data_IF_298017355818
#
_entry.id   IF_298017355818
#
_cell.length_a   1.000
_cell.length_b   1.000
_cell.length_c   1.000
_cell.angle_alpha   90.00
_cell.angle_beta   90.00
_cell.angle_gamma   90.00
#
_symmetry.space_group_name_H-M   'P 1'
#
loop_
_entity.id
_entity.type
_entity.pdbx_description
1 polymer ?
#
# COMPACT_ATOMS: atom_id res chain seq x y z
N UNK A 1 12.98 -20.16 35.86
CA UNK A 1 11.96 -18.76 35.01
C UNK A 1 12.96 -17.76 34.27
N UNK A 2 13.28 -16.79 34.45
CA UNK A 2 14.25 -15.48 34.28
C UNK A 2 14.87 -16.60 33.10
N UNK A 3 15.64 -17.47 33.12
CA UNK A 3 16.41 -17.86 32.54
C UNK A 3 15.80 -18.86 31.09
N UNK A 4 14.35 -18.89 31.33
CA UNK A 4 13.26 -19.77 29.65
C UNK A 4 13.26 -17.81 29.33
N UNK A 5 12.25 -17.28 30.01
CA UNK A 5 12.23 -16.08 29.49
C UNK A 5 13.36 -15.04 28.59
N UNK A 6 14.84 -15.38 29.89
CA UNK A 6 15.91 -14.42 28.35
C UNK A 6 15.81 -15.51 27.34
N UNK A 7 15.82 -16.93 27.30
CA UNK A 7 16.01 -17.61 25.70
C UNK A 7 15.10 -17.34 24.85
N UNK A 8 14.01 -17.46 25.40
CA UNK A 8 13.17 -16.92 24.43
C UNK A 8 12.86 -15.40 23.82
N UNK A 9 13.19 -15.01 24.66
CA UNK A 9 13.74 -13.10 24.55
C UNK A 9 14.98 -12.95 23.45
N UNK A 10 15.90 -14.43 23.33
CA UNK A 10 17.06 -14.33 22.85
C UNK A 10 16.79 -15.25 21.45
N UNK A 11 16.11 -15.89 21.74
CA UNK A 11 15.50 -16.41 19.78
C UNK A 11 14.76 -15.70 19.34
N UNK A 12 13.86 -14.68 20.06
CA UNK A 12 12.93 -13.92 19.49
C UNK A 12 12.97 -12.37 19.05
N UNK A 13 14.39 -11.99 19.62
CA UNK A 13 14.94 -10.92 19.93
C UNK A 13 14.90 -10.16 18.47
N UNK A 14 15.61 -10.78 17.30
CA UNK A 14 15.32 -10.64 15.64
C UNK A 14 14.00 -9.75 15.31
N UNK A 15 12.87 -10.83 15.67
CA UNK A 15 11.67 -10.60 15.53
C UNK A 15 11.24 -9.52 16.04
N UNK A 16 11.04 -9.48 17.18
CA UNK A 16 10.80 -8.55 17.68
C UNK A 16 11.67 -7.04 17.29
N UNK A 17 12.47 -7.01 17.20
CA UNK A 17 13.29 -5.79 16.79
C UNK A 17 13.10 -5.43 15.74
N UNK A 18 13.01 -5.95 14.45
CA UNK A 18 12.20 -5.91 13.11
C UNK A 18 10.50 -5.72 13.07
N UNK A 19 9.56 -6.50 14.05
CA UNK A 19 8.65 -5.52 14.39
C UNK A 19 8.78 -4.54 14.79
N UNK A 20 9.95 -3.70 15.72
CA UNK A 20 9.99 -2.47 16.54
C UNK A 20 10.21 -1.69 14.95
N UNK A 21 11.33 -2.14 14.16
CA UNK A 21 11.40 -1.02 12.82
C UNK A 21 10.29 -1.00 11.93
N UNK A 22 9.52 -2.20 11.82
CA UNK A 22 8.13 -1.56 11.14
C UNK A 22 6.99 -1.02 11.70
N UNK A 23 7.18 -1.28 12.99
CA UNK A 23 6.29 -0.15 13.62
C UNK A 23 6.73 0.92 13.43
N UNK A 24 7.63 1.14 13.65
CA UNK A 24 8.47 2.85 13.79
C UNK A 24 8.24 3.10 12.37
N UNK A 25 8.39 2.39 10.94
CA UNK A 25 8.42 3.03 9.62
C UNK A 25 7.26 3.28 9.77
N UNK A 26 6.02 2.33 10.04
CA UNK A 26 4.27 2.94 9.88
C UNK A 26 4.36 4.28 10.15
N UNK A 27 4.53 4.21 11.65
CA UNK A 27 3.87 5.16 12.51
C UNK A 27 4.55 7.02 11.18
N UNK A 28 5.97 6.96 11.09
CA UNK A 28 6.38 7.91 10.46
C UNK A 28 5.91 7.90 8.81
N UNK A 29 5.05 6.68 7.82
CA UNK A 29 4.38 6.95 7.35
C UNK A 29 3.62 7.50 7.36
N UNK A 30 2.64 7.41 8.19
CA UNK A 30 1.62 8.02 8.67
C UNK A 30 1.01 9.15 8.52
N UNK A 31 2.57 9.58 9.82
CA UNK A 31 2.60 11.11 10.39
C UNK A 31 2.88 11.81 9.05
N UNK A 32 3.92 11.80 8.27
CA UNK A 32 4.31 12.41 6.86
C UNK A 32 2.89 12.93 6.18
N UNK A 33 1.87 12.13 5.81
CA UNK A 33 1.09 13.45 4.85
C UNK A 33 0.61 14.02 6.27
N UNK A 34 0.24 14.29 7.02
CA UNK A 34 -0.47 15.09 8.37
C UNK A 34 0.53 16.64 8.61
N UNK A 35 1.81 16.45 8.37
CA UNK A 35 2.89 17.56 8.49
C UNK A 35 2.79 18.27 6.78
N UNK A 36 2.68 17.36 5.62
CA UNK A 36 2.59 18.09 4.69
C UNK A 36 1.41 18.88 3.75
N UNK A 37 0.80 17.99 4.10
CA UNK A 37 -0.62 17.76 3.23
C UNK A 37 -1.15 19.44 3.85
N UNK A 38 -1.31 19.93 5.23
CA UNK A 38 -1.74 21.55 5.47
C UNK A 38 -1.14 22.83 4.34
N UNK A 39 0.00 22.36 4.51
CA UNK A 39 1.80 23.35 3.80
C UNK A 39 0.72 23.44 2.58
N UNK A 40 0.89 22.15 1.84
CA UNK A 40 1.04 21.74 0.01
C UNK A 40 -0.62 22.09 -0.24
N UNK A 41 -1.81 22.01 0.48
CA UNK A 41 -3.32 22.80 0.21
C UNK A 41 -3.16 24.23 0.29
N UNK A 42 -2.70 24.68 1.51
CA UNK A 42 -2.23 26.32 1.07
C UNK A 42 -1.44 26.51 0.52
N UNK A 43 -0.83 26.37 -0.16
CA UNK A 43 0.25 27.37 -1.21
C UNK A 43 -0.19 26.47 -2.50
N UNK A 44 -0.62 25.44 -2.66
CA UNK A 44 -0.99 25.47 -3.78
C UNK A 44 -2.51 25.00 -4.30
N UNK A 45 -3.35 25.13 -3.23
CA UNK A 45 -4.73 25.00 -3.61
C UNK A 45 -4.88 23.66 -4.10
N UNK A 46 -6.60 23.42 -3.83
CA UNK A 46 -7.16 21.87 -4.15
C UNK A 46 -6.94 21.61 -5.53
N UNK A 47 -6.91 22.34 -6.49
CA UNK A 47 -6.75 21.60 -7.91
C UNK A 47 -5.47 21.55 -8.10
N UNK A 48 -4.55 22.15 -8.00
CA UNK A 48 -3.03 21.89 -8.51
C UNK A 48 -2.40 20.84 -7.73
N UNK A 49 -2.71 20.78 -6.72
CA UNK A 49 -2.23 19.70 -5.51
C UNK A 49 -3.01 18.25 -6.15
N UNK A 50 -4.44 18.59 -6.70
CA UNK A 50 -5.21 17.22 -7.04
C UNK A 50 -4.57 17.21 -8.45
N UNK A 51 -4.08 17.66 -9.10
CA UNK A 51 -3.35 16.98 -10.29
C UNK A 51 -1.83 16.49 -9.95
N UNK A 52 -1.21 17.16 -8.98
CA UNK A 52 0.00 15.87 -8.31
C UNK A 52 -0.46 14.88 -8.04
N UNK A 53 -1.63 15.27 -7.17
CA UNK A 53 -1.93 13.92 -6.88
C UNK A 53 -2.21 12.64 -7.46
N UNK A 54 -3.23 13.08 -8.08
CA UNK A 54 -3.60 12.53 -9.97
C UNK A 54 -2.39 11.59 -10.34
N UNK A 55 -1.16 12.48 -10.99
CA UNK A 55 -0.22 12.07 -11.72
C UNK A 55 0.80 10.97 -10.47
N UNK A 56 0.80 11.07 -9.56
CA UNK A 56 1.24 10.34 -8.28
C UNK A 56 0.28 9.19 -7.99
N UNK A 57 -1.09 9.18 -8.24
CA UNK A 57 -1.59 7.97 -8.16
C UNK A 57 -1.81 6.85 -9.30
N UNK A 58 -1.34 7.37 -10.52
CA UNK A 58 -0.98 6.68 -11.84
C UNK A 58 0.07 5.80 -11.68
N UNK A 59 1.27 6.71 -11.16
CA UNK A 59 2.56 6.37 -11.04
C UNK A 59 2.54 5.33 -9.79
N UNK A 60 1.70 4.87 -8.83
CA UNK A 60 1.35 3.93 -7.85
C UNK A 60 0.97 2.97 -8.39
N UNK A 61 0.15 2.97 -8.96
CA UNK A 61 -0.80 1.72 -9.72
C UNK A 61 0.28 1.14 -10.51
N UNK A 62 1.10 1.76 -11.49
CA UNK A 62 2.04 1.06 -12.33
C UNK A 62 3.23 0.85 -11.60
N UNK A 63 3.57 1.16 -10.26
CA UNK A 63 4.67 0.58 -9.28
C UNK A 63 4.18 -0.79 -9.04
N UNK A 64 2.86 -1.10 -8.74
CA UNK A 64 2.08 -2.46 -8.22
C UNK A 64 2.42 -3.68 -9.74
N UNK A 65 2.72 -3.07 -11.03
CA UNK A 65 2.83 -3.62 -11.93
C UNK A 65 4.11 -4.05 -11.94
N UNK A 66 4.91 -3.18 -11.84
CA UNK A 66 6.31 -3.50 -11.55
C UNK A 66 6.61 -4.06 -10.33
N UNK A 67 6.16 -3.90 -9.48
CA UNK A 67 6.44 -5.32 -8.23
C UNK A 67 6.38 -6.67 -8.43
N UNK A 68 5.26 -6.81 -9.41
CA UNK A 68 4.82 -8.20 -9.88
C UNK A 68 3.99 -9.31 -8.69
N UNK A 69 4.19 -8.66 -7.64
CA UNK A 69 3.97 -9.72 -6.48
C UNK A 69 5.31 -9.96 -5.87
N UNK A 70 6.56 -9.53 -5.92
CA UNK A 70 7.40 -9.82 -5.73
C UNK A 70 7.97 -9.52 -4.29
N UNK A 71 7.44 -8.56 -3.91
CA UNK A 71 7.07 -8.11 -2.40
C UNK A 71 6.45 -9.71 -1.72
N UNK A 72 6.24 -10.75 -2.12
CA UNK A 72 5.47 -11.61 -1.39
C UNK A 72 6.45 -12.92 -2.07
N UNK A 73 6.07 -13.38 -3.21
CA UNK A 73 7.02 -14.47 -3.77
C UNK A 73 8.80 -14.28 -3.52
N UNK A 74 9.40 -12.69 -3.56
CA UNK A 74 11.11 -12.71 -3.40
C UNK A 74 11.13 -12.79 -1.97
N UNK A 75 10.16 -12.63 -1.05
CA UNK A 75 10.52 -12.65 0.11
C UNK A 75 10.62 -13.99 0.85
N UNK A 76 9.88 -14.92 0.19
CA UNK A 76 9.82 -16.51 0.63
C UNK A 76 11.19 -16.80 -0.12
N UNK A 77 11.16 -16.67 -0.98
CA UNK A 77 12.42 -17.38 -1.94
C UNK A 77 14.01 -16.95 -1.26
N UNK A 78 13.98 -15.65 -0.92
CA UNK A 78 14.81 -14.93 0.06
C UNK A 78 14.90 -15.82 1.09
N UNK A 79 14.04 -15.68 2.37
CA UNK A 79 13.94 -16.24 3.49
C UNK A 79 14.49 -17.92 3.75
N UNK A 80 13.91 -18.49 2.24
CA UNK A 80 14.18 -20.03 2.27
C UNK A 80 15.79 -20.22 1.83
N UNK A 81 16.31 -18.93 1.05
CA UNK A 81 17.93 -19.52 0.54
C UNK A 81 19.10 -18.87 1.25
N UNK A 82 18.29 -18.00 2.63
CA UNK A 82 18.84 -16.95 3.28
C UNK A 82 20.29 -17.28 3.58
N UNK A 83 21.06 -18.38 3.59
CA UNK A 83 22.28 -18.47 3.54
C UNK A 83 22.85 -19.33 3.29
N UNK A 84 22.93 -18.86 1.94
CA UNK A 84 23.54 -19.04 0.42
C UNK A 84 23.21 -18.48 -0.80
N UNK A 85 24.37 -17.53 -0.79
CA UNK A 85 24.95 -16.19 -1.94
C UNK A 85 24.83 -16.48 -2.84
N UNK A 86 25.35 -18.13 -3.56
CA UNK A 86 24.98 -17.92 -5.09
C UNK A 86 23.28 -17.93 -5.62
N UNK A 87 22.65 -18.95 -4.67
CA UNK A 87 21.42 -18.58 -4.86
C UNK A 87 20.12 -17.17 -4.36
N UNK A 88 21.08 -16.46 -3.21
CA UNK A 88 20.55 -15.16 -3.50
C UNK A 88 20.67 -14.23 -4.71
N UNK A 89 21.76 -14.17 -4.90
CA UNK A 89 22.42 -13.22 -6.12
C UNK A 89 21.73 -14.36 -7.86
N UNK A 90 20.98 -14.92 -7.90
CA UNK A 90 20.61 -15.37 -8.22
C UNK A 90 18.87 -15.63 -8.44
N UNK A 91 18.51 -15.05 -7.41
CA UNK A 91 16.82 -14.99 -6.72
C UNK A 91 16.59 -13.49 -7.22
N UNK A 92 17.71 -12.34 -6.65
CA UNK A 92 17.94 -10.87 -6.51
C UNK A 92 18.04 -10.49 -8.37
N UNK A 93 18.93 -11.18 -8.93
CA UNK A 93 19.31 -10.99 -10.66
C UNK A 93 18.19 -11.16 -10.97
N UNK A 94 17.43 -12.18 -11.42
CA UNK A 94 16.35 -12.61 -11.68
C UNK A 94 15.28 -11.74 -11.25
N UNK A 95 14.79 -11.51 -10.10
CA UNK A 95 13.82 -9.94 -10.17
C UNK A 95 13.96 -8.64 -10.44
N UNK A 96 15.25 -8.42 -10.09
CA UNK A 96 15.94 -7.05 -11.17
C UNK A 96 15.44 -7.14 -12.19
N UNK A 97 15.95 -8.37 -12.94
CA UNK A 97 16.08 -8.29 -14.71
C UNK A 97 14.53 -7.86 -15.04
N UNK A 98 13.85 -9.18 -14.58
CA UNK A 98 11.97 -9.00 -14.54
C UNK A 98 11.35 -7.44 -14.36
N UNK A 99 12.15 -7.07 -13.12
CA UNK A 99 11.41 -5.83 -12.72
C UNK A 99 11.35 -4.59 -14.00
N UNK A 100 12.93 -4.72 -14.65
CA UNK A 100 13.64 -4.07 -15.32
C UNK A 100 12.95 -3.82 -16.66
N UNK A 101 12.63 -5.10 -17.09
CA UNK A 101 11.87 -5.61 -18.42
C UNK A 101 10.14 -4.87 -18.20
N UNK A 102 9.47 -4.77 -17.10
CA UNK A 102 7.96 -4.49 -16.78
C UNK A 102 8.20 -2.96 -17.00
N UNK A 103 9.67 -2.21 -16.04
CA UNK A 103 9.56 -0.87 -16.20
C UNK A 103 9.63 -0.62 -16.99
N UNK A 104 10.55 -0.79 -18.22
CA UNK A 104 10.56 -0.49 -19.43
C UNK A 104 9.50 -0.32 -20.63
N UNK A 105 8.82 -2.11 -20.02
CA UNK A 105 7.36 -1.74 -21.13
C UNK A 105 5.93 -0.87 -20.57
N UNK A 106 6.28 -0.73 -19.22
CA UNK A 106 5.25 0.32 -18.76
C UNK A 106 5.71 1.20 -19.40
N UNK A 107 6.67 1.96 -19.12
CA UNK A 107 7.70 3.54 -19.65
C UNK A 107 6.75 3.33 -20.65
N UNK A 108 7.30 2.84 -22.11
CA UNK A 108 6.25 2.44 -23.38
C UNK A 108 5.05 2.96 -23.29
N UNK A 109 4.05 2.13 -22.54
CA UNK A 109 2.72 2.14 -22.55
C UNK A 109 2.07 3.65 -22.13
N UNK A 110 3.11 4.05 -20.78
CA UNK A 110 2.62 5.49 -20.62
C UNK A 110 2.71 6.66 -21.38
N UNK A 111 4.16 6.82 -21.80
CA UNK A 111 4.38 7.99 -22.59
C UNK A 111 3.04 7.88 -23.82
N UNK A 112 2.81 6.39 -24.43
CA UNK A 112 2.16 6.40 -25.29
C UNK A 112 0.64 6.89 -24.97
N UNK A 113 0.15 6.96 -24.03
CA UNK A 113 -1.18 7.49 -23.20
C UNK A 113 -1.09 8.56 -23.11
N UNK A 114 0.07 9.43 -22.29
CA UNK A 114 0.47 10.31 -22.87
C UNK A 114 -0.04 11.34 -23.45
N UNK A 115 0.70 10.59 -24.77
CA UNK A 115 0.41 11.31 -26.06
C UNK A 115 -0.81 11.29 -26.56
N UNK A 116 -1.51 10.09 -26.32
CA UNK A 116 -2.77 10.06 -27.41
C UNK A 116 -4.48 10.58 -26.35
N UNK A 117 -3.85 10.88 -24.83
CA UNK A 117 -4.78 11.12 -24.67
C UNK A 117 -4.96 12.76 -24.04
N UNK A 118 -5.29 13.65 -24.64
CA UNK A 118 -5.62 14.99 -25.10
C UNK A 118 -5.81 16.01 -22.98
N UNK A 119 -6.20 15.29 -22.13
CA UNK A 119 -6.39 15.77 -20.61
C UNK A 119 -5.09 15.71 -20.27
N UNK A 120 -4.17 14.81 -20.18
CA UNK A 120 -2.96 14.41 -20.06
C UNK A 120 -1.67 15.21 -20.50
N UNK A 121 -2.28 15.68 -21.70
CA UNK A 121 -0.81 16.30 -22.41
C UNK A 121 -0.85 17.61 -21.97
N UNK A 122 -1.95 18.34 -21.58
CA UNK A 122 -1.89 19.42 -20.72
C UNK A 122 -1.07 19.40 -20.01
N UNK A 123 -0.36 18.85 -18.98
CA UNK A 123 0.40 19.08 -17.38
C UNK A 123 1.17 17.89 -17.93
N UNK A 124 1.41 17.55 -19.05
CA UNK A 124 2.67 16.77 -19.57
C UNK A 124 4.17 16.16 -18.58
N UNK A 125 4.53 17.36 -18.30
CA UNK A 125 5.67 17.47 -17.62
C UNK A 125 5.44 16.74 -16.07
N UNK A 126 4.17 17.33 -15.74
CA UNK A 126 4.23 16.42 -14.06
C UNK A 126 3.82 15.10 -14.24
N UNK A 127 3.13 14.74 -15.10
CA UNK A 127 2.96 13.35 -15.26
C UNK A 127 4.60 12.39 -15.84
N UNK A 128 5.05 12.85 -16.89
CA UNK A 128 6.63 12.52 -16.79
C UNK A 128 7.49 12.47 -15.88
N UNK A 129 7.48 13.22 -15.00
CA UNK A 129 8.11 13.62 -13.18
C UNK A 129 7.75 12.08 -12.72
N UNK A 130 5.99 12.19 -12.71
CA UNK A 130 5.52 11.18 -11.52
C UNK A 130 5.82 9.56 -11.92
N UNK A 131 6.13 9.42 -13.46
CA UNK A 131 6.36 8.21 -13.90
C UNK A 131 7.99 7.94 -13.03
N UNK A 132 8.52 8.56 -12.96
CA UNK A 132 9.96 8.00 -12.23
C UNK A 132 9.69 8.28 -11.06
N UNK A 133 8.72 8.46 -10.42
CA UNK A 133 8.26 7.56 -8.85
C UNK A 133 8.28 6.51 -8.52
N UNK A 134 8.42 5.45 -10.10
CA UNK A 134 8.18 3.94 -10.11
C UNK A 134 9.69 3.31 -9.86
N UNK A 135 10.79 4.46 -9.86
CA UNK A 135 12.16 4.01 -9.59
C UNK A 135 12.22 3.44 -7.83
N UNK A 136 10.98 3.93 -6.73
CA UNK A 136 11.11 3.35 -5.37
C UNK A 136 10.59 2.08 -5.58
N UNK A 137 9.96 1.41 -6.52
CA UNK A 137 9.72 0.45 -6.52
C UNK A 137 10.48 -0.79 -7.52
N UNK A 138 11.02 -0.26 -8.22
CA UNK A 138 12.34 -0.55 -9.42
C UNK A 138 13.10 -1.06 -8.26
N UNK A 139 13.75 0.02 -7.96
CA UNK A 139 15.37 -0.04 -7.25
C UNK A 139 15.47 -0.23 -5.66
N UNK A 140 14.13 0.00 -5.01
CA UNK A 140 14.29 -0.15 -3.38
C UNK A 140 14.17 -1.77 -2.84
N UNK A 141 14.60 -2.83 -2.74
CA UNK A 141 14.45 -4.59 -2.66
C UNK A 141 13.86 -4.18 -1.35
N UNK A 142 12.55 -3.89 -1.08
CA UNK A 142 11.82 -4.62 0.31
C UNK A 142 11.60 -5.77 0.50
N UNK A 143 11.54 -6.75 -0.32
CA UNK A 143 11.33 -8.55 -0.84
C UNK A 143 12.91 -8.48 -0.03
N UNK A 144 13.90 -8.13 -0.13
CA UNK A 144 15.29 -8.26 0.04
C UNK A 144 15.57 -8.44 1.69
N UNK A 145 15.43 -7.19 1.66
CA UNK A 145 15.53 -6.91 3.69
C UNK A 145 14.41 -7.63 3.76
N UNK A 146 13.30 -8.06 4.21
CA UNK A 146 12.43 -8.28 4.26
C UNK A 146 12.67 -10.09 4.72
N UNK A 147 12.86 -10.34 3.89
CA UNK A 147 13.31 -11.77 3.06
C UNK A 147 14.68 -12.26 4.33
N UNK A 148 15.65 -11.33 4.77
CA UNK A 148 17.13 -11.72 5.14
C UNK A 148 16.39 -11.06 6.74
N UNK A 149 14.88 -10.52 7.13
CA UNK A 149 14.62 -10.02 8.79
C UNK A 149 15.72 -8.67 9.04
N UNK A 150 16.57 -8.52 7.73
CA UNK A 150 17.06 -6.62 8.01
C UNK A 150 16.37 -5.74 8.13
N UNK A 151 15.03 -5.51 8.17
CA UNK A 151 13.92 -4.06 8.56
C UNK A 151 14.90 -3.10 9.00
N UNK A 152 16.09 -2.80 9.48
CA UNK A 152 16.51 -1.54 10.40
C UNK A 152 16.76 -0.94 8.44
N UNK A 153 17.18 -1.81 7.79
CA UNK A 153 17.67 -0.88 6.50
C UNK A 153 17.08 -0.58 5.91
N UNK A 154 15.71 -0.50 6.11
CA UNK A 154 14.40 -0.01 5.45
C UNK A 154 13.95 1.42 6.02
N UNK A 155 14.18 0.59 7.20
CA UNK A 155 13.85 1.85 8.19
C UNK A 155 14.28 2.92 8.39
N UNK A 156 15.48 3.33 8.33
CA UNK A 156 16.77 3.80 8.64
C UNK A 156 16.96 4.92 7.22
N UNK A 157 16.72 3.93 6.07
CA UNK A 157 16.72 4.49 4.66
C UNK A 157 15.31 5.28 4.50
N UNK A 158 14.01 5.02 4.95
CA UNK A 158 13.20 5.64 4.18
C UNK A 158 12.89 7.16 5.29
N UNK A 159 13.48 6.71 6.56
CA UNK A 159 12.73 7.78 7.64
C UNK A 159 13.87 8.98 7.16
N UNK A 160 15.10 8.83 7.20
CA UNK A 160 16.29 9.90 6.54
C UNK A 160 16.04 10.46 5.40
N UNK A 161 15.34 9.96 4.45
CA UNK A 161 14.66 10.28 2.83
C UNK A 161 13.46 11.31 3.15
N UNK A 162 12.66 10.27 3.66
CA UNK A 162 11.51 11.35 4.18
C UNK A 162 11.17 12.42 4.71
N UNK A 163 12.31 12.28 6.04
CA UNK A 163 12.60 13.86 6.91
C UNK A 163 13.38 15.11 6.20
N UNK A 164 14.21 14.17 5.12
CA UNK A 164 15.21 15.68 4.41
C UNK A 164 13.76 15.67 3.16
N UNK A 165 12.79 15.11 2.69
CA UNK A 165 12.12 15.35 2.04
C UNK A 165 10.92 16.47 2.42
N UNK A 166 10.37 15.99 3.67
CA UNK A 166 9.70 17.08 4.55
C UNK A 166 10.40 18.76 4.49
N UNK A 167 11.45 18.50 4.39
CA UNK A 167 11.96 19.75 5.45
C UNK A 167 12.66 20.59 3.32
N UNK A 168 12.55 19.69 2.33
CA UNK A 168 12.67 20.43 1.51
C UNK A 168 11.00 21.08 1.15
N UNK A 169 10.71 19.91 0.98
CA UNK A 169 8.90 20.53 0.62
C UNK A 169 8.67 22.37 1.47
N UNK A 170 9.15 22.37 2.92
CA UNK A 170 8.57 23.60 3.07
C UNK A 170 9.83 24.58 2.29
N UNK A 171 10.71 24.35 2.17
CA UNK A 171 12.11 25.43 1.98
C UNK A 171 11.66 25.71 0.31
N UNK A 172 11.38 24.88 -0.56
CA UNK A 172 11.39 25.37 -2.08
C UNK A 172 10.08 25.39 -2.56
N UNK A 173 8.87 24.95 -1.69
CA UNK A 173 7.85 24.81 -2.48
C UNK A 173 7.19 26.33 -1.85
N UNK A 174 6.70 27.49 -2.66
CA UNK A 174 6.78 28.71 -1.79
C UNK A 174 5.25 29.35 -2.74
N UNK A 175 5.21 28.92 -3.53
CA UNK A 175 4.01 29.31 -4.94
C UNK A 175 3.71 28.22 -5.15
N UNK A 176 1.99 28.27 -6.31
CA UNK A 176 1.37 27.50 -7.04
C UNK A 176 2.52 26.77 -8.18
N UNK A 177 3.29 27.72 -8.84
CA UNK A 177 3.92 27.16 -10.11
C UNK A 177 5.28 26.30 -9.42
N UNK A 178 5.01 26.21 -8.25
CA UNK A 178 6.32 25.08 -7.72
C UNK A 178 5.71 23.55 -7.57
N UNK A 179 4.49 23.42 -8.24
CA UNK A 179 3.85 22.19 -8.15
C UNK A 179 4.83 21.03 -8.59
N UNK A 180 5.64 21.33 -9.75
CA UNK A 180 6.11 20.09 -10.24
C UNK A 180 7.51 19.95 -9.51
N UNK A 181 7.55 20.48 -8.25
CA UNK A 181 8.55 20.67 -6.85
C UNK A 181 8.66 19.43 -6.27
N UNK A 182 7.40 19.07 -6.14
CA UNK A 182 6.40 18.11 -5.28
C UNK A 182 6.89 16.62 -5.37
N UNK A 183 6.52 16.31 -6.83
CA UNK A 183 6.85 14.86 -7.45
C UNK A 183 8.53 15.24 -7.71
N UNK A 184 8.83 15.87 -8.17
CA UNK A 184 10.99 15.48 -8.25
C UNK A 184 11.57 15.24 -7.12
N UNK A 185 10.63 16.09 -5.95
CA UNK A 185 11.91 16.05 -4.35
C UNK A 185 11.55 14.46 -4.49
N UNK A 186 10.09 14.02 -4.76
CA UNK A 186 9.44 12.61 -4.68
C UNK A 186 10.68 11.90 -5.43
N UNK A 187 10.89 11.79 -6.26
CA UNK A 187 11.65 11.09 -7.48
C UNK A 187 13.22 10.97 -7.29
N UNK A 188 13.62 11.67 -6.13
CA UNK A 188 15.14 12.14 -5.71
C UNK A 188 15.21 11.21 -4.62
N UNK A 189 14.53 11.62 -3.70
CA UNK A 189 13.98 10.62 -2.45
C UNK A 189 14.41 9.61 -3.09
N UNK A 190 13.33 8.77 -3.92
CA UNK A 190 12.94 7.19 -4.51
C UNK A 190 14.04 6.63 -5.18
N UNK A 191 15.36 8.08 -5.44
CA UNK A 191 17.10 7.38 -6.40
C UNK A 191 17.54 7.27 -5.11
N UNK A 192 17.76 8.50 -4.25
CA UNK A 192 18.62 8.75 -3.24
C UNK A 192 18.58 7.02 -2.47
N UNK A 193 17.30 6.61 -2.29
CA UNK A 193 16.69 5.65 -0.89
C UNK A 193 17.01 4.00 -1.89
N UNK A 194 16.71 4.12 -3.01
CA UNK A 194 16.98 3.00 -3.97
C UNK A 194 18.44 2.81 -3.90
N UNK A 195 19.34 3.17 -4.59
CA UNK A 195 20.61 3.35 -4.60
C UNK A 195 21.38 3.49 -3.13
N UNK A 196 21.18 3.52 -2.25
CA UNK A 196 21.70 3.36 -0.84
C UNK A 196 21.21 1.83 -0.34
N UNK A 197 19.94 1.21 -0.65
CA UNK A 197 19.12 0.07 -0.79
C UNK A 197 20.17 -0.80 -1.47
N UNK A 198 20.46 -0.32 -2.76
CA UNK A 198 21.10 -0.96 -3.67
C UNK A 198 22.69 -1.31 -3.38
N UNK A 199 23.57 -0.53 -2.78
CA UNK A 199 24.51 -0.86 -2.12
C UNK A 199 24.95 -1.67 -1.27
N UNK A 200 23.54 -1.36 -0.33
CA UNK A 200 23.82 -2.46 1.03
C UNK A 200 23.88 -4.04 0.18
N UNK A 201 22.65 -4.02 -0.96
CA UNK A 201 22.87 -5.37 -1.24
C UNK A 201 24.01 -6.08 -2.34
N UNK A 202 24.54 -5.48 -3.03
CA UNK A 202 25.13 -5.76 -3.76
C UNK A 202 26.91 -5.65 -3.23
N UNK A 203 26.99 -4.33 -2.14
CA UNK A 203 28.38 -4.18 -1.45
C UNK A 203 28.55 -5.14 0.15
N UNK A 204 27.37 -4.90 0.70
CA UNK A 204 27.44 -5.13 2.18
C UNK A 204 26.88 -6.18 2.30
N UNK A 205 26.25 -6.88 1.47
CA UNK A 205 25.29 -8.08 1.54
C UNK A 205 26.55 -9.17 0.56
N UNK A 206 26.83 -8.54 0.03
CA UNK A 206 27.69 -9.25 -0.94
C UNK A 206 27.34 -10.28 -2.41
N UNK A 207 26.07 -9.40 -2.79
CA UNK A 207 25.21 -10.17 -3.73
C UNK A 207 25.71 -9.70 -4.80
N UNK A 208 26.04 -11.02 -6.06
CA UNK A 208 26.24 -10.47 -7.15
C UNK A 208 25.53 -10.27 -8.38
N UNK A 209 25.54 -9.43 -9.02
CA UNK A 209 24.37 -9.52 -10.18
C UNK A 209 25.06 -10.13 -11.40
N UNK A 210 24.23 -11.37 -11.63
CA UNK A 210 24.59 -12.65 -12.36
C UNK A 210 23.34 -12.98 -13.84
N UNK A 211 23.58 -12.58 -14.91
CA UNK A 211 23.12 -12.83 -15.83
C UNK A 211 22.30 -14.10 -15.57
N UNK A 212 21.13 -13.98 -15.84
CA UNK A 212 20.23 -15.14 -15.91
C UNK A 212 19.63 -15.90 -16.92
N UNK A 213 19.57 -17.04 -17.50
CA UNK A 213 19.06 -17.44 -18.45
C UNK A 213 17.34 -17.32 -18.80
N UNK A 214 16.75 -16.74 -20.04
CA UNK A 214 15.49 -16.93 -20.15
C UNK A 214 14.68 -18.11 -19.72
N UNK A 215 14.93 -19.37 -19.48
CA UNK A 215 14.29 -20.21 -19.02
C UNK A 215 13.67 -19.92 -17.24
N UNK A 216 14.90 -19.39 -16.61
CA UNK A 216 14.91 -19.01 -14.98
C UNK A 216 14.14 -17.86 -14.94
N UNK A 217 14.07 -16.99 -15.85
CA UNK A 217 13.16 -15.58 -15.91
C UNK A 217 11.48 -15.91 -15.91
N UNK A 218 11.92 -16.62 -16.27
CA UNK A 218 10.41 -17.52 -16.81
C UNK A 218 9.61 -18.33 -16.33
N UNK A 219 10.57 -18.93 -15.25
CA UNK A 219 10.06 -19.81 -14.29
C UNK A 219 9.55 -18.62 -13.01
N UNK A 220 10.37 -17.97 -12.64
CA UNK A 220 10.11 -16.81 -11.55
C UNK A 220 8.95 -16.02 -11.88
N UNK A 221 8.75 -15.52 -13.18
CA UNK A 221 7.80 -14.84 -13.58
C UNK A 221 6.55 -15.54 -13.49
N UNK A 222 6.30 -17.04 -13.92
CA UNK A 222 5.08 -17.84 -13.81
C UNK A 222 4.42 -18.19 -12.41
N UNK A 223 5.95 -18.12 -11.62
CA UNK A 223 5.80 -18.73 -9.87
C UNK A 223 5.25 -17.24 -9.42
N UNK A 224 5.24 -16.11 -9.72
CA UNK A 224 5.25 -15.22 -9.32
C UNK A 224 3.94 -14.21 -9.81
N UNK A 225 3.12 -14.94 -10.50
CA UNK A 225 1.89 -14.12 -11.31
C UNK A 225 0.42 -14.53 -10.73
N UNK A 226 0.61 -15.27 -9.98
CA UNK A 226 -0.94 -15.84 -9.13
C UNK A 226 -0.98 -14.73 -8.09
N UNK A 227 0.37 -14.88 -7.40
CA UNK A 227 1.02 -13.37 -6.44
C UNK A 227 0.53 -11.67 -6.64
N UNK A 228 1.08 -11.80 -8.26
CA UNK A 228 0.59 -10.59 -9.26
C UNK A 228 -0.73 -10.52 -9.27
N UNK A 229 -1.74 -11.14 -9.15
CA UNK A 229 -3.09 -11.29 -9.73
C UNK A 229 -3.90 -10.71 -8.29
N UNK A 230 -3.61 -11.57 -7.28
CA UNK A 230 -4.40 -10.66 -6.20
C UNK A 230 -3.88 -9.50 -5.60
N UNK A 231 -2.41 -9.37 -5.70
CA UNK A 231 -2.48 -8.10 -5.10
C UNK A 231 -2.54 -6.50 -5.88
N UNK A 232 -2.59 -7.01 -8.05
CA UNK A 232 -3.50 -6.27 -8.81
C UNK A 232 -5.03 -6.18 -8.47
N UNK A 233 -5.66 -7.18 -7.99
CA UNK A 233 -7.05 -7.33 -7.91
C UNK A 233 -7.24 -6.47 -6.16
N UNK A 234 -6.42 -6.55 -5.62
CA UNK A 234 -6.45 -5.38 -4.13
C UNK A 234 -6.51 -4.38 -4.41
N UNK A 235 -5.34 -4.13 -5.60
CA UNK A 235 -5.05 -2.51 -5.55
C UNK A 235 -6.01 -1.67 -6.33
N UNK A 236 -6.72 -2.20 -7.18
CA UNK A 236 -7.70 -1.73 -8.24
C UNK A 236 -9.08 -1.20 -7.23
N UNK A 237 -9.52 -2.45 -6.53
CA UNK A 237 -10.35 -1.68 -5.90
C UNK A 237 -10.01 -0.71 -4.56
N UNK A 238 -8.90 -0.99 -4.10
CA UNK A 238 -8.24 0.20 -3.51
C UNK A 238 -7.99 1.52 -3.54
N UNK A 239 -7.31 1.56 -4.78
CA UNK A 239 -6.56 2.70 -5.16
C UNK A 239 -7.18 3.39 -6.59
N UNK A 240 -8.14 2.77 -7.28
CA UNK A 240 -8.92 3.36 -9.00
C UNK A 240 -9.55 3.77 -8.02
N UNK A 241 -10.22 4.33 -6.98
CA UNK A 241 -11.56 5.09 -6.91
C UNK A 241 -10.97 6.94 -6.56
N UNK A 242 -9.64 6.75 -6.66
CA UNK A 242 -9.34 8.11 -6.98
C UNK A 242 -8.64 8.59 -8.24
N UNK A 243 -8.35 7.56 -8.97
CA UNK A 243 -8.04 7.81 -10.25
C UNK A 243 -9.64 8.04 -11.62
N UNK A 244 -10.43 7.52 -10.65
CA UNK A 244 -12.32 7.66 -11.50
C UNK A 244 -12.39 8.98 -10.93
N UNK A 245 -12.09 9.21 -9.83
CA UNK A 245 -12.52 11.07 -9.15
C UNK A 245 -12.23 11.89 -10.34
N UNK A 246 -10.91 11.63 -10.02
CA UNK A 246 -10.04 12.81 -11.45
C UNK A 246 -10.15 12.47 -12.39
N UNK A 247 -10.72 11.46 -13.06
CA UNK A 247 -11.53 11.42 -14.76
C UNK A 247 -12.56 12.05 -14.88
N UNK A 248 -13.47 11.72 -14.29
CA UNK A 248 -15.10 12.29 -14.14
C UNK A 248 -15.39 13.76 -13.49
N UNK A 249 -14.81 13.55 -12.20
CA UNK A 249 -15.24 14.70 -11.19
C UNK A 249 -14.08 16.10 -11.08
N UNK A 250 -13.00 15.80 -11.10
CA UNK A 250 -12.11 16.74 -11.50
C UNK A 250 -10.92 16.85 -10.30
N UNK A 251 -10.08 17.82 -10.24
CA UNK A 251 -9.09 18.11 -9.53
C UNK A 251 -8.89 18.10 -7.86
N UNK A 252 -9.98 19.35 -7.67
CA UNK A 252 -10.29 19.31 -6.52
C UNK A 252 -10.79 18.23 -6.06
N UNK A 253 -12.20 17.36 -5.95
CA UNK A 253 -12.49 16.61 -5.81
C UNK A 253 -11.17 15.29 -5.29
N UNK A 254 -9.97 15.03 -6.30
CA UNK A 254 -9.57 14.12 -5.96
C UNK A 254 -9.04 14.65 -4.91
N UNK A 255 -8.27 15.88 -4.55
CA UNK A 255 -7.38 15.74 -3.00
C UNK A 255 -8.48 16.01 -2.33
N UNK A 256 -9.82 16.45 -2.31
CA UNK A 256 -10.46 16.00 -1.18
C UNK A 256 -10.68 14.75 -0.85
N UNK A 257 -10.77 13.42 -1.70
CA UNK A 257 -10.71 12.43 -1.99
C UNK A 257 -9.68 11.77 -1.26
N UNK A 258 -8.58 11.89 -1.52
CA UNK A 258 -7.10 11.87 -1.05
C UNK A 258 -7.11 12.20 0.08
N UNK A 259 -7.04 13.26 0.94
CA UNK A 259 -7.12 13.90 2.38
C UNK A 259 -8.00 12.71 2.95
N UNK A 260 -9.53 12.44 2.35
CA UNK A 260 -10.03 11.61 3.43
C UNK A 260 -9.67 10.27 3.15
N UNK A 261 -9.10 9.54 1.99
CA UNK A 261 -8.14 8.63 2.41
C UNK A 261 -6.95 8.53 3.58
N UNK A 262 -5.79 9.35 3.80
CA UNK A 262 -5.24 9.55 4.24
C UNK A 262 -5.29 9.29 5.76
N UNK A 263 -6.79 10.25 6.06
CA UNK A 263 -7.35 10.33 7.72
C UNK A 263 -8.14 8.75 7.77
N UNK A 264 -8.52 7.74 6.61
CA UNK A 264 -8.75 6.64 6.45
C UNK A 264 -7.74 5.55 6.89
N UNK A 265 -6.09 5.58 6.10
CA UNK A 265 -5.33 5.25 6.48
C UNK A 265 -4.90 5.07 8.15
N UNK A 266 -4.78 5.98 9.10
CA UNK A 266 -5.23 6.11 10.46
C UNK A 266 -5.60 5.36 10.83
N UNK A 267 -6.69 4.70 10.45
CA UNK A 267 -7.30 3.49 11.46
C UNK A 267 -6.63 2.25 10.74
N UNK A 268 -6.27 1.92 9.51
CA UNK A 268 -5.95 0.55 8.92
C UNK A 268 -4.87 0.54 9.42
N UNK A 269 -3.69 1.50 9.35
CA UNK A 269 -2.83 0.94 9.51
C UNK A 269 -2.35 0.32 11.40
N UNK A 270 -3.01 0.21 12.14
CA UNK A 270 -3.09 -0.62 13.44
C UNK A 270 -3.32 -1.61 13.44
N UNK A 271 -4.75 -2.00 12.36
CA UNK A 271 -5.54 -3.36 12.21
C UNK A 271 -4.21 -4.40 11.56
N UNK A 272 -3.48 -3.60 10.32
CA UNK A 272 -2.63 -4.33 9.65
C UNK A 272 -1.08 -4.85 10.97
N UNK A 273 -0.99 -3.80 11.37
CA UNK A 273 0.23 -4.08 12.72
C UNK A 273 -0.22 -5.12 13.31
N UNK A 274 -1.72 -5.08 14.00
CA UNK A 274 -1.90 -6.48 15.08
C UNK A 274 -2.04 -7.47 14.41
N UNK A 275 -3.12 -7.58 12.95
CA UNK A 275 -2.30 -8.47 11.93
C UNK A 275 -1.19 -9.10 11.95
N UNK A 276 -0.55 -8.90 11.41
CA UNK A 276 0.70 -9.11 11.00
C UNK A 276 1.55 -9.78 12.37
N UNK A 277 1.54 -8.63 13.75
CA UNK A 277 2.32 -9.50 14.89
C UNK A 277 1.66 -10.72 15.19
N UNK A 278 0.15 -10.96 15.03
CA UNK A 278 -0.45 -12.28 15.55
C UNK A 278 -0.25 -13.44 14.43
N UNK A 279 -0.53 -12.94 13.40
CA UNK A 279 -0.17 -13.84 12.11
C UNK A 279 0.85 -15.19 12.47
N UNK A 280 2.13 -15.37 12.81
CA UNK A 280 3.06 -16.42 13.47
C UNK A 280 2.14 -17.44 14.18
N UNK A 281 1.43 -16.46 15.17
CA UNK A 281 0.87 -17.46 16.19
C UNK A 281 -0.59 -18.05 15.86
N UNK A 282 -1.08 -17.25 15.07
CA UNK A 282 -2.55 -17.53 14.39
C UNK A 282 -1.88 -19.07 13.26
N UNK A 283 -0.76 -18.86 12.75
CA UNK A 283 -0.38 -20.28 11.69
C UNK A 283 0.65 -21.49 12.46
N UNK A 284 0.56 -21.37 13.60
CA UNK A 284 1.02 -22.17 14.97
C UNK A 284 0.17 -22.84 15.19
N UNK A 285 -1.36 -22.33 15.84
CA UNK A 285 -2.05 -23.02 17.02
C UNK A 285 -3.55 -22.93 16.20
N UNK A 286 -3.53 -22.20 14.49
CA UNK A 286 -4.64 -22.17 14.52
C UNK A 286 -6.07 -22.22 14.83
N UNK A 287 -6.12 -21.72 16.22
CA UNK A 287 -6.99 -21.45 17.23
C UNK A 287 -7.78 -20.42 16.74
N UNK A 288 -9.20 -20.96 16.02
CA UNK A 288 -9.92 -20.12 16.37
C UNK A 288 -10.57 -18.80 17.03
N UNK A 289 -10.75 -19.38 18.07
CA UNK A 289 -11.17 -18.93 19.49
C UNK A 289 -10.25 -17.95 19.48
N UNK A 290 -8.69 -17.80 19.77
CA UNK A 290 -7.93 -17.02 19.87
C UNK A 290 -8.34 -15.50 18.25
N UNK A 291 -8.23 -15.92 17.51
CA UNK A 291 -8.42 -15.21 16.20
C UNK A 291 -9.98 -14.29 16.22
N UNK A 292 -10.71 -14.60 16.81
CA UNK A 292 -11.62 -14.13 16.77
C UNK A 292 -11.90 -13.12 18.57
N UNK A 293 -11.11 -13.70 19.53
CA UNK A 293 -10.74 -12.78 20.66
C UNK A 293 -10.12 -11.37 19.93
N UNK A 294 -8.66 -11.91 19.12
CA UNK A 294 -7.98 -10.33 18.45
C UNK A 294 -9.06 -9.68 17.39
N UNK A 295 -9.56 -10.20 16.81
CA UNK A 295 -10.55 -9.82 15.73
C UNK A 295 -11.59 -8.85 16.70
N UNK A 296 -11.90 -9.09 17.93
CA UNK A 296 -13.46 -8.31 18.26
C UNK A 296 -12.71 -6.98 18.75
N UNK A 297 -11.16 -7.54 19.25
CA UNK A 297 -10.79 -6.71 20.38
C UNK A 297 -10.26 -5.24 19.46
N UNK A 298 -9.98 -5.91 17.96
CA UNK A 298 -9.27 -4.66 17.01
C UNK A 298 -10.99 -3.94 16.40
N UNK A 299 -11.56 -4.93 16.16
CA UNK A 299 -12.95 -3.95 15.73
C UNK A 299 -13.50 -3.25 16.67
N UNK A 300 -13.08 -3.53 17.88
CA UNK A 300 -14.04 -2.45 18.80
C UNK A 300 -12.58 -1.15 19.42
N UNK A 301 -11.68 -1.33 19.24
CA UNK A 301 -10.79 -0.58 18.87
C UNK A 301 -10.90 0.69 17.86
N UNK A 302 -11.11 -0.30 16.43
CA UNK A 302 -11.63 0.77 15.09
C UNK A 302 -12.79 1.65 15.74
N UNK A 303 -13.66 1.10 16.14
CA UNK A 303 -15.16 1.58 16.48
C UNK A 303 -14.95 2.64 17.21
N UNK A 304 -14.07 2.31 17.94
CA UNK A 304 -13.83 3.75 19.71
C UNK A 304 -13.00 4.81 18.58
N UNK A 305 -12.21 4.29 18.04
CA UNK A 305 -11.66 5.05 17.09
C UNK A 305 -12.17 6.30 16.00
N UNK A 306 -13.16 5.66 15.83
CA UNK A 306 -14.08 5.89 14.33
C UNK A 306 -14.74 6.97 14.69
N UNK A 307 -15.53 6.64 16.17
CA UNK A 307 -16.54 7.33 17.15
C UNK A 307 -15.70 9.12 17.48
N UNK A 308 -14.92 8.45 17.84
CA UNK A 308 -13.41 9.57 18.81
C UNK A 308 -13.62 10.80 17.35
N UNK A 309 -13.26 10.09 15.95
CA UNK A 309 -12.97 10.86 14.78
C UNK A 309 -14.17 11.64 14.29
N UNK A 310 -15.34 10.88 14.36
CA UNK A 310 -16.80 11.23 14.18
C UNK A 310 -17.30 12.65 15.13
N UNK A 311 -16.96 12.40 16.71
CA UNK A 311 -16.65 14.16 17.10
C UNK A 311 -15.94 15.59 16.61
N UNK A 312 -14.58 14.79 16.48
CA UNK A 312 -13.78 15.75 15.91
C UNK A 312 -12.93 16.47 14.55
N UNK A 313 -14.27 15.35 13.90
CA UNK A 313 -13.81 15.70 12.38
C UNK A 313 -13.47 16.95 11.49
N UNK A 314 -14.69 18.03 12.24
CA UNK A 314 -14.69 19.13 11.95
C UNK A 314 -13.58 19.76 11.93
N UNK A 315 -12.85 19.98 13.64
CA UNK A 315 -11.09 20.14 13.62
C UNK A 315 -10.02 19.87 12.62
N UNK A 316 -10.52 18.30 12.72
CA UNK A 316 -9.27 17.32 12.30
C UNK A 316 -9.00 18.26 10.72
N UNK A 317 -10.40 18.61 9.44
CA UNK A 317 -10.75 19.10 8.43
C UNK A 317 -9.90 20.37 8.23
N UNK A 318 -10.49 21.31 9.10
CA UNK A 318 -9.95 22.76 9.66
C UNK A 318 -8.76 22.51 9.92
N UNK A 319 -7.93 21.78 10.65
CA UNK A 319 -6.27 22.11 10.37
C UNK A 319 -5.80 21.67 9.21
N UNK A 320 -6.53 20.78 8.82
CA UNK A 320 -5.31 20.04 7.41
C UNK A 320 -5.92 21.13 6.31
N UNK A 321 -7.04 21.58 5.74
CA UNK A 321 -7.26 22.28 4.66
C UNK A 321 -7.02 23.64 5.45
N UNK A 322 -7.32 24.07 6.52
CA UNK A 322 -7.32 25.66 6.44
C UNK A 322 -8.86 26.15 6.23
N UNK A 323 -9.74 25.57 5.69
CA UNK A 323 -11.17 25.84 5.63
C UNK A 323 -11.83 24.66 5.94
N UNK A 324 -13.36 25.25 6.40
CA UNK A 324 -14.43 23.66 6.77
C UNK A 324 -14.70 23.12 5.46
N UNK A 325 -15.07 22.00 5.41
CA UNK A 325 -15.57 21.29 4.15
C UNK A 325 -16.68 20.55 4.36
N UNK A 326 -18.10 20.70 4.14
CA UNK A 326 -19.02 19.37 4.25
C UNK A 326 -19.31 18.40 3.81
N UNK A 327 -18.30 18.36 2.37
CA UNK A 327 -18.08 17.26 1.52
C UNK A 327 -16.71 16.70 2.33
N UNK A 328 -15.75 17.07 2.52
CA UNK A 328 -14.65 16.32 2.66
C UNK A 328 -15.02 15.32 4.06
N UNK A 329 -16.32 16.34 4.82
CA UNK A 329 -16.55 15.33 6.44
C UNK A 329 -17.64 14.43 5.67
N UNK A 330 -18.53 14.19 5.01
CA UNK A 330 -19.40 13.11 4.68
C UNK A 330 -18.38 12.18 3.98
N UNK A 331 -17.26 12.30 2.93
CA UNK A 331 -16.46 11.62 2.88
C UNK A 331 -15.22 10.46 3.37
N UNK A 332 -14.71 11.57 4.58
CA UNK A 332 -14.35 11.20 5.39
C UNK A 332 -15.04 10.16 6.30
N UNK A 333 -16.04 10.12 6.79
CA UNK A 333 -17.11 9.61 7.59
C UNK A 333 -17.60 8.22 6.75
N UNK A 334 -17.67 8.27 5.17
CA UNK A 334 -17.75 7.33 4.50
C UNK A 334 -16.86 6.02 4.72
N UNK A 335 -15.76 6.79 4.35
CA UNK A 335 -14.58 6.08 4.02
C UNK A 335 -14.18 5.46 5.48
N UNK A 336 -14.05 5.91 6.65
CA UNK A 336 -13.57 5.63 7.95
C UNK A 336 -14.26 4.74 8.43
N UNK A 337 -16.00 4.58 8.14
CA UNK A 337 -16.70 3.68 8.40
C UNK A 337 -16.44 2.34 7.55
N UNK A 338 -15.75 2.64 6.52
CA UNK A 338 -15.19 0.81 6.38
C UNK A 338 -13.97 0.43 6.50
N UNK A 339 -13.39 1.24 7.61
CA UNK A 339 -12.07 0.64 7.93
C UNK A 339 -12.32 -0.21 9.52
N UNK A 340 -13.70 -0.31 9.99
CA UNK A 340 -14.25 -1.08 10.50
C UNK A 340 -14.49 -2.47 9.91
N UNK A 341 -15.26 -2.75 8.63
CA UNK A 341 -15.54 -4.19 7.51
C UNK A 341 -13.88 -4.67 7.31
N UNK A 342 -12.97 -3.14 6.99
CA UNK A 342 -11.51 -3.89 6.45
C UNK A 342 -10.72 -5.03 8.05
N UNK A 343 -11.27 -4.41 9.39
CA UNK A 343 -10.76 -4.83 10.18
C UNK A 343 -10.91 -6.57 10.47
N UNK A 344 -12.39 -6.61 10.31
CA UNK A 344 -13.02 -7.99 9.89
C UNK A 344 -12.88 -8.81 8.63
N UNK A 345 -12.16 -8.13 7.70
CA UNK A 345 -12.02 -8.67 5.91
C UNK A 345 -10.39 -9.25 6.30
N UNK A 346 -9.66 -8.27 7.31
CA UNK A 346 -8.08 -8.88 7.68
C UNK A 346 -8.19 -10.13 8.49
N UNK A 347 -9.02 -10.39 9.61
CA UNK A 347 -9.13 -11.60 10.44
C UNK A 347 -9.54 -12.11 9.80
N UNK A 348 -11.16 -11.92 9.18
CA UNK A 348 -11.44 -13.60 8.25
C UNK A 348 -11.25 -14.04 7.02
N UNK A 349 -10.32 -13.02 6.25
CA UNK A 349 -9.30 -13.47 5.09
C UNK A 349 -8.18 -13.65 5.42
N UNK A 350 -7.06 -13.10 5.52
CA UNK A 350 -6.04 -13.31 5.37
C UNK A 350 -5.30 -14.15 6.72
N UNK A 351 -6.11 -13.63 7.52
CA UNK A 351 -5.30 -14.16 9.05
C UNK A 351 -6.13 -15.69 9.55
N UNK A 352 -7.19 -15.66 9.04
CA UNK A 352 -8.26 -17.09 9.22
C UNK A 352 -7.75 -18.21 7.73
N UNK A 353 -8.04 -17.61 6.67
CA UNK A 353 -8.35 -18.62 5.49
C UNK A 353 -7.18 -18.98 4.68
N UNK A 354 -5.83 -17.92 5.02
CA UNK A 354 -3.74 -18.37 5.08
C UNK A 354 -3.70 -19.40 5.50
N UNK A 355 -3.62 -19.35 6.69
CA UNK A 355 -3.24 -20.29 7.83
C UNK A 355 -4.02 -21.43 7.67
N UNK A 356 -5.14 -21.80 7.34
CA UNK A 356 -5.96 -22.60 7.04
C UNK A 356 -5.53 -23.41 5.61
N UNK A 357 -4.72 -23.06 4.79
CA UNK A 357 -4.37 -23.18 3.27
C UNK A 357 -5.16 -22.99 2.73
N UNK A 358 -5.85 -22.27 3.02
CA UNK A 358 -7.27 -21.60 1.76
C UNK A 358 -7.12 -20.70 0.99
N UNK A 359 -5.29 -20.22 0.58
CA UNK A 359 -5.16 -19.36 -0.21
C UNK A 359 -5.99 -19.51 -1.55
N UNK A 360 -6.00 -20.00 -2.30
CA UNK A 360 -6.76 -20.31 -3.18
C UNK A 360 -8.57 -20.09 -3.17
N UNK A 361 -8.94 -20.02 -2.31
CA UNK A 361 -10.34 -19.10 -1.78
C UNK A 361 -10.21 -18.11 -1.70
N UNK A 362 -8.79 -17.65 -0.85
CA UNK A 362 -9.15 -16.16 -0.58
C UNK A 362 -8.43 -15.39 -1.74
N UNK A 363 -8.00 -16.12 -2.91
CA UNK A 363 -7.53 -15.72 -3.91
C UNK A 363 -8.99 -15.16 -4.56
N UNK A 364 -10.14 -15.97 -5.23
CA UNK A 364 -10.91 -16.19 -5.39
C UNK A 364 -11.91 -14.99 -4.99
N UNK A 365 -12.44 -14.99 -3.30
CA UNK A 365 -12.58 -13.64 -2.89
C UNK A 365 -12.62 -12.68 -3.36
N UNK A 366 -10.79 -11.99 -3.51
CA UNK A 366 -10.23 -10.48 -3.96
C UNK A 366 -10.58 -10.69 -5.16
N UNK A 367 -10.63 -11.28 -6.18
CA UNK A 367 -10.72 -11.34 -7.86
C UNK A 367 -11.92 -11.14 -7.52
N UNK A 368 -13.50 -11.90 -6.94
CA UNK A 368 -14.43 -11.42 -7.00
C UNK A 368 -14.90 -9.99 -6.38
N UNK A 369 -14.49 -9.52 -5.30
CA UNK A 369 -14.12 -7.83 -4.48
C UNK A 369 -14.53 -7.02 -6.06
N UNK A 370 -12.94 -7.03 -5.82
CA UNK A 370 -12.04 -6.72 -7.45
C UNK A 370 -13.39 -6.61 -8.40
N UNK A 371 -14.16 -7.77 -8.86
CA UNK A 371 -15.27 -8.16 -9.84
C UNK A 371 -16.28 -6.90 -9.96
N UNK A 372 -16.87 -6.97 -8.55
CA UNK A 372 -18.11 -6.36 -8.07
C UNK A 372 -17.58 -5.07 -7.68
N UNK A 373 -16.70 -4.74 -7.27
CA UNK A 373 -15.94 -3.21 -7.35
C UNK A 373 -16.34 -2.39 -9.08
N UNK A 374 -15.64 -3.17 -10.15
CA UNK A 374 -15.66 -2.75 -11.44
C UNK A 374 -17.21 -2.60 -12.21
N UNK A 375 -18.25 -3.96 -11.80
CA UNK A 375 -19.19 -3.66 -12.38
C UNK A 375 -20.07 -2.38 -12.00
N UNK A 376 -20.12 -2.60 -10.50
CA UNK A 376 -20.80 -1.27 -10.11
C UNK A 376 -20.28 0.34 -10.36
N UNK A 377 -18.78 0.32 -10.54
CA UNK A 377 -18.47 1.48 -11.32
C UNK A 377 -18.90 1.84 -12.69
N UNK A 378 -18.86 0.60 -13.20
CA UNK A 378 -18.88 0.80 -14.37
C UNK A 378 -20.18 1.18 -14.95
N UNK A 379 -21.83 0.73 -13.59
CA UNK A 379 -23.01 0.56 -13.77
C UNK A 379 -23.30 2.04 -13.35
N UNK A 380 -22.22 2.84 -12.29
CA UNK A 380 -22.76 4.30 -11.85
C UNK A 380 -21.89 5.08 -13.33
N UNK A 381 -21.32 4.76 -13.96
CA UNK A 381 -20.72 5.38 -15.29
C UNK A 381 -21.74 5.77 -16.41
N UNK A 382 -22.75 4.52 -17.00
CA UNK A 382 -23.37 4.32 -17.50
C UNK A 382 -24.81 4.78 -17.01
N UNK A 383 -25.28 4.67 -15.47
CA UNK A 383 -26.24 6.00 -15.37
C UNK A 383 -26.13 7.27 -15.16
N UNK A 384 -25.18 7.72 -15.61
CA UNK A 384 -24.34 9.40 -15.13
C UNK A 384 -24.47 9.70 -13.65
N UNK A 385 -24.48 8.90 -12.88
CA UNK A 385 -24.61 9.05 -11.35
C UNK A 385 -23.13 8.79 -10.87
N UNK A 386 -22.02 9.06 -11.29
CA UNK A 386 -20.72 9.28 -10.73
C UNK A 386 -20.63 10.78 -10.04
N UNK A 387 -20.37 10.73 -8.60
CA UNK A 387 -20.20 11.68 -7.88
C UNK A 387 -18.71 11.05 -7.14
N UNK A 388 -18.54 12.04 -5.99
CA UNK A 388 -17.63 11.42 -4.83
C UNK A 388 -18.35 10.71 -3.53
N UNK A 389 -19.28 11.28 -3.67
CA UNK A 389 -20.19 10.04 -2.58
C UNK A 389 -20.68 8.86 -3.43
N UNK A 390 -21.19 8.82 -4.52
CA UNK A 390 -21.38 7.34 -4.81
C UNK A 390 -20.09 6.35 -4.97
N UNK A 391 -18.62 7.43 -5.86
CA UNK A 391 -17.76 6.38 -5.61
C UNK A 391 -16.85 6.08 -4.04
N UNK A 392 -17.33 6.67 -2.85
CA UNK A 392 -17.26 6.63 -1.56
C UNK A 392 -18.21 5.47 -0.51
N UNK A 393 -19.30 5.31 -1.28
CA UNK A 393 -20.13 4.51 -0.83
C UNK A 393 -20.03 2.90 -1.87
N UNK A 394 -19.71 2.83 -3.27
CA UNK A 394 -18.94 2.35 -3.69
C UNK A 394 -17.47 1.40 -2.90
N UNK A 395 -16.73 1.91 -2.73
CA UNK A 395 -15.48 1.38 -1.42
C UNK A 395 -15.94 1.17 -0.47
N UNK A 396 -17.09 1.45 0.65
CA UNK A 396 -18.05 0.99 1.24
C UNK A 396 -18.53 -0.61 1.01
N UNK A 397 -19.15 -0.78 -0.02
CA UNK A 397 -20.21 -1.41 -0.26
C UNK A 397 -18.99 -2.81 -0.74
N UNK A 398 -17.99 -2.71 -1.55
CA UNK A 398 -16.73 -3.41 -1.72
C UNK A 398 -16.29 -4.24 -0.53
N UNK A 399 -16.00 -3.21 0.50
CA UNK A 399 -15.36 -4.29 1.99
C UNK A 399 -16.62 -4.35 2.57
N UNK A 400 -18.24 -4.45 2.16
CA UNK A 400 -19.10 -5.12 2.73
C UNK A 400 -19.75 -6.10 2.28
N UNK A 401 -18.91 -6.50 0.57
CA UNK A 401 -19.07 -7.55 -0.42
C UNK A 401 -18.50 -8.61 0.41
N UNK A 402 -16.80 -8.09 0.32
CA UNK A 402 -15.84 -8.80 0.88
C UNK A 402 -15.86 -9.50 2.00
N UNK A 403 -16.80 -8.52 3.22
CA UNK A 403 -16.69 -9.24 4.40
C UNK A 403 -18.17 -10.57 4.02
N UNK A 404 -19.24 -10.51 3.70
CA UNK A 404 -20.21 -11.41 3.09
C UNK A 404 -19.02 -12.48 2.90
N UNK A 405 -18.34 -12.31 1.69
CA UNK A 405 -17.99 -13.71 0.90
C UNK A 405 -16.81 -14.57 2.06
N UNK A 406 -15.99 -13.36 2.68
CA UNK A 406 -15.20 -13.90 3.74
C UNK A 406 -16.04 -14.82 5.29
N UNK A 407 -17.42 -14.44 5.35
CA UNK A 407 -18.07 -14.70 6.32
C UNK A 407 -18.15 -16.36 5.92
N UNK A 408 -19.05 -15.76 4.58
CA UNK A 408 -19.81 -17.15 4.49
C UNK A 408 -18.73 -18.41 4.10
N UNK A 409 -17.58 -18.09 3.69
CA UNK A 409 -16.45 -18.88 2.94
C UNK A 409 -16.01 -19.36 4.83
N UNK A 410 -15.99 -18.78 5.63
CA UNK A 410 -15.42 -19.21 6.83
C UNK A 410 -16.29 -20.32 7.65
N UNK A 411 -18.05 -19.45 7.26
CA UNK A 411 -18.95 -20.58 7.52
C UNK A 411 -19.09 -22.03 7.08
N UNK A 412 -19.23 -21.65 6.10
CA UNK A 412 -18.57 -22.98 5.33
C UNK A 412 -17.52 -24.52 5.17
N UNK A 413 -16.66 -23.97 6.25
CA UNK A 413 -15.33 -24.65 6.36
C UNK A 413 -15.58 -24.94 7.75
N UNK A 414 -16.73 -24.15 8.46
CA UNK A 414 -16.61 -24.43 9.97
C UNK A 414 -15.41 -23.69 10.71
N UNK A 415 -15.09 -22.31 10.40
CA UNK A 415 -13.68 -21.71 11.37
C UNK A 415 -14.45 -20.48 11.48
N UNK A 416 -15.68 -20.34 11.86
CA UNK A 416 -16.70 -18.72 12.42
C UNK A 416 -16.15 -18.95 14.17
N UNK A 417 -16.76 -20.49 14.73
CA UNK A 417 -16.87 -20.46 16.26
C UNK A 417 -16.51 -22.01 16.27
N UNK A 418 -15.27 -22.88 16.45
CA UNK A 418 -15.21 -24.58 16.55
C UNK A 418 -15.08 -24.36 18.15
N UNK A 419 -15.98 -24.88 18.79
CA UNK A 419 -16.42 -25.10 20.37
C UNK A 419 -15.00 -25.61 20.75
#
# INVERSE_FOLDING_TARGET
MLKIVQQIFKSNKKILENFSYLTILQMFSLLFPFITYPYLIRILGFNVYGSVIFAQTIAVNIAVIINFGFNISGTKDIARNRDNLTNLSKIVSSIYSIKFFLWFACLLVYFSIIYFVPFLRKDWLLYIISFFLTFNELLFPTWFFQGLEKMKYITFINISVRLLFVIAIFVFVKEKTDYLIVPTLNVIGALIGGLTALYVVFVKEKISFIKQPYLVLKSFFIDSFPLFISSLSIQIYVNVSKLLVGAFLGMTEVTIYDLAEKITIVFKVPINMISQATFPKISREKKVSFINKVMFITVGFTVVSFLCLFFFIEDVIYILTGEYSLEAKKIVLILSLSSILVAFNIFLGSNRLIPFNLEKIFLKNTIYSCLFFLIGVSSLVFIKEINVYTISYMSLLTESFTFILCLYVANKHKLLFNY
#
